data_IF_893449698149
#
_entry.id   IF_893449698149
#
_cell.length_a   1.000
_cell.length_b   1.000
_cell.length_c   1.000
_cell.angle_alpha   90.00
_cell.angle_beta   90.00
_cell.angle_gamma   90.00
#
_symmetry.space_group_name_H-M   'P 1'
#
loop_
_entity.id
_entity.type
_entity.pdbx_description
1 polymer ?
#
# COMPACT_ATOMS: atom_id res chain seq x y z
N UNK A 1 16.72 10.27 -15.25
CA UNK A 1 16.65 8.88 -14.38
C UNK A 1 16.77 9.38 -12.72
N UNK A 2 17.10 10.63 -12.74
CA UNK A 2 17.46 11.07 -10.61
C UNK A 2 15.97 11.87 -10.40
N UNK A 3 15.57 13.13 -11.45
CA UNK A 3 13.80 13.02 -10.85
C UNK A 3 12.85 11.79 -10.56
N UNK A 4 12.99 10.75 -11.43
CA UNK A 4 12.16 9.56 -11.40
C UNK A 4 12.33 8.46 -10.27
N UNK A 5 13.69 8.90 -9.85
CA UNK A 5 14.23 7.98 -8.28
C UNK A 5 13.61 8.64 -7.12
N UNK A 6 13.84 10.25 -7.34
CA UNK A 6 13.39 11.03 -6.27
C UNK A 6 12.06 11.26 -5.47
N UNK A 7 11.50 11.24 -7.06
CA UNK A 7 10.06 10.95 -7.09
C UNK A 7 9.52 9.25 -5.93
N UNK A 8 10.36 8.57 -6.85
CA UNK A 8 9.62 7.23 -6.01
C UNK A 8 9.91 6.40 -4.99
N UNK A 9 11.32 7.22 -3.88
CA UNK A 9 11.41 7.73 -3.00
C UNK A 9 10.76 7.97 -1.88
N UNK A 10 10.54 9.84 -2.71
CA UNK A 10 9.54 10.13 -1.56
C UNK A 10 8.06 9.90 -1.64
N UNK A 11 7.52 8.99 -2.54
CA UNK A 11 6.31 8.60 -3.33
C UNK A 11 6.48 7.52 -2.15
N UNK A 12 7.52 6.87 -1.53
CA UNK A 12 7.09 4.97 -1.10
C UNK A 12 7.47 6.05 0.31
N UNK A 13 8.20 6.75 0.76
CA UNK A 13 8.22 7.52 2.13
C UNK A 13 6.97 7.47 2.94
N UNK A 14 6.14 8.27 2.08
CA UNK A 14 5.32 9.28 2.26
C UNK A 14 4.00 8.33 2.27
N UNK A 15 3.68 7.10 1.40
CA UNK A 15 3.25 5.86 1.49
C UNK A 15 3.10 5.30 2.89
N UNK A 16 4.18 5.11 3.44
CA UNK A 16 4.60 4.31 5.04
C UNK A 16 4.16 5.58 5.48
N UNK A 17 4.22 6.29 5.52
CA UNK A 17 3.69 7.58 6.90
C UNK A 17 2.37 7.56 6.53
N UNK A 18 1.56 8.08 5.41
CA UNK A 18 0.43 7.64 5.60
C UNK A 18 -0.37 6.47 5.90
N UNK A 19 0.26 5.18 5.96
CA UNK A 19 0.13 3.70 6.92
C UNK A 19 -0.19 3.83 8.21
N UNK A 20 0.97 4.48 8.32
CA UNK A 20 1.35 5.20 9.92
C UNK A 20 0.20 6.22 11.06
N UNK A 21 -0.30 6.98 9.92
CA UNK A 21 -1.42 8.10 10.28
C UNK A 21 -2.64 7.43 10.46
N UNK A 22 -3.30 6.02 9.46
CA UNK A 22 -4.55 5.04 9.55
C UNK A 22 -4.05 4.25 10.61
N UNK A 23 -3.04 3.59 10.82
CA UNK A 23 -2.60 2.76 12.08
C UNK A 23 -3.30 3.33 13.33
N UNK A 24 -2.54 4.90 13.57
CA UNK A 24 -2.72 5.35 14.94
C UNK A 24 -3.86 6.31 14.87
N UNK A 25 -4.73 6.24 13.84
CA UNK A 25 -6.38 6.74 14.16
C UNK A 25 -7.38 5.37 14.62
N UNK A 26 -6.78 4.25 14.28
CA UNK A 26 -7.77 3.01 14.83
C UNK A 26 -8.86 3.10 14.70
N UNK A 27 -9.16 3.57 13.41
CA UNK A 27 -10.69 3.74 12.65
C UNK A 27 -10.94 2.88 11.28
N UNK A 28 -10.44 1.47 11.81
CA UNK A 28 -10.29 0.42 10.36
C UNK A 28 -9.14 0.65 9.06
N UNK A 29 -8.39 -0.05 8.73
CA UNK A 29 -7.28 0.17 7.74
C UNK A 29 -7.55 -0.84 6.51
N UNK A 30 -7.07 -0.55 5.34
CA UNK A 30 -7.09 -0.90 4.10
C UNK A 30 -6.88 -2.71 4.09
N UNK A 31 -7.38 -3.15 3.23
CA UNK A 31 -7.46 -5.14 3.56
C UNK A 31 -6.21 -5.75 3.64
N UNK A 32 -5.07 -5.00 2.98
CA UNK A 32 -3.71 -5.29 3.31
C UNK A 32 -3.40 -4.98 4.58
N UNK A 33 -3.41 -3.83 4.78
CA UNK A 33 -2.89 -3.89 6.38
C UNK A 33 -3.64 -4.20 7.59
N UNK A 34 -5.16 -4.21 7.41
CA UNK A 34 -5.32 -5.76 8.42
C UNK A 34 -4.99 -6.84 8.32
N UNK A 35 -4.62 -7.36 6.83
CA UNK A 35 -3.62 -8.51 7.11
C UNK A 35 -2.25 -8.07 7.94
N UNK A 36 -1.66 -7.46 7.40
CA UNK A 36 -0.45 -7.08 8.53
C UNK A 36 -0.91 -7.03 9.90
N UNK A 37 -1.65 -6.38 10.36
CA UNK A 37 -1.88 -6.19 11.68
C UNK A 37 -2.28 -6.96 12.46
N UNK A 38 -2.87 -7.55 11.79
CA UNK A 38 -3.38 -9.68 12.14
C UNK A 38 -2.15 -10.40 12.43
N UNK A 39 -1.16 -10.29 11.66
CA UNK A 39 0.37 -11.47 11.81
C UNK A 39 0.71 -10.17 12.85
N UNK A 40 1.09 -9.08 12.90
CA UNK A 40 1.93 -7.98 13.77
C UNK A 40 1.25 -8.69 15.17
N UNK A 41 0.03 -8.45 15.90
CA UNK A 41 -0.33 -8.59 17.00
C UNK A 41 -0.25 -10.25 17.31
N UNK A 42 -0.16 -11.18 16.65
CA UNK A 42 0.40 -12.73 17.03
C UNK A 42 1.51 -12.88 16.68
N UNK A 43 2.77 -11.60 16.31
CA UNK A 43 4.09 -12.56 16.30
C UNK A 43 4.84 -11.32 17.08
N UNK A 44 6.35 -11.34 17.42
CA UNK A 44 7.19 -10.28 17.82
C UNK A 44 8.01 -9.19 16.72
N UNK A 45 6.96 -9.29 15.54
CA UNK A 45 7.70 -8.50 14.82
C UNK A 45 6.47 -7.31 14.56
N UNK A 46 7.58 -6.45 14.29
CA UNK A 46 6.95 -5.14 13.78
C UNK A 46 5.99 -4.94 12.82
N UNK A 47 5.54 -4.01 12.51
CA UNK A 47 4.10 -3.69 11.63
C UNK A 47 5.23 -3.50 10.27
N UNK A 48 5.88 -3.02 10.61
CA UNK A 48 6.54 -2.89 9.24
C UNK A 48 8.02 -4.06 8.57
N UNK A 49 8.02 -4.44 9.77
CA UNK A 49 9.06 -6.06 9.73
C UNK A 49 7.57 -6.75 8.33
N UNK A 50 6.86 -6.94 9.42
CA UNK A 50 5.38 -8.08 8.76
C UNK A 50 5.45 -7.86 7.01
N UNK A 51 5.18 -6.46 7.15
CA UNK A 51 5.33 -5.31 5.96
C UNK A 51 5.75 -5.99 4.84
N UNK A 52 6.95 -6.00 5.14
CA UNK A 52 8.59 -6.11 4.14
C UNK A 52 8.22 -7.71 4.30
N UNK A 53 7.90 -8.46 5.24
CA UNK A 53 7.92 -9.93 4.91
C UNK A 53 6.74 -10.64 4.01
N UNK A 54 5.70 -9.83 4.04
CA UNK A 54 4.67 -10.46 3.39
C UNK A 54 4.87 -9.52 2.15
N UNK A 55 5.41 -8.84 1.76
CA UNK A 55 5.64 -8.35 0.32
C UNK A 55 7.05 -9.05 -0.59
N UNK A 56 7.67 -9.56 -0.05
CA UNK A 56 8.70 -10.62 -0.35
C UNK A 56 7.88 -11.91 -0.64
N UNK A 57 6.66 -12.12 0.22
CA UNK A 57 6.19 -13.67 -0.09
C UNK A 57 5.46 -13.03 -1.40
N UNK A 58 5.25 -12.19 -1.42
CA UNK A 58 4.18 -11.58 -2.47
C UNK A 58 4.93 -11.65 -3.72
N UNK A 59 6.35 -10.94 -3.78
CA UNK A 59 7.32 -11.42 -4.84
C UNK A 59 7.17 -12.92 -5.32
N UNK A 60 7.75 -13.60 -4.47
CA UNK A 60 7.96 -15.14 -4.34
C UNK A 60 6.85 -15.66 -5.66
N UNK A 61 5.30 -14.81 -5.02
CA UNK A 61 4.11 -15.72 -5.91
C UNK A 61 4.51 -14.89 -7.60
N UNK A 62 5.24 -14.25 -7.69
CA UNK A 62 5.60 -13.57 -9.10
C UNK A 62 6.78 -14.55 -9.93
N UNK A 63 6.92 -15.42 -9.58
CA UNK A 63 7.58 -16.78 -10.12
C UNK A 63 6.84 -17.44 -11.32
N UNK A 64 5.89 -18.02 -10.27
CA UNK A 64 5.27 -18.91 -11.26
C UNK A 64 4.46 -17.82 -12.01
N UNK A 65 4.06 -16.97 -12.03
CA UNK A 65 3.61 -15.41 -13.08
C UNK A 65 4.41 -14.99 -14.25
N UNK A 66 5.45 -15.56 -14.31
CA UNK A 66 7.02 -14.92 -14.79
C UNK A 66 6.91 -13.94 -15.03
N UNK A 67 6.47 -13.00 -13.53
CA UNK A 67 7.13 -11.27 -13.90
C UNK A 67 8.27 -11.38 -13.47
N UNK A 68 8.78 -10.05 -13.25
CA UNK A 68 9.81 -9.35 -13.22
C UNK A 68 9.77 -8.26 -12.51
N UNK A 69 10.18 -7.92 -10.90
CA UNK A 69 10.16 -6.92 -10.48
C UNK A 69 10.87 -5.70 -11.28
N UNK A 70 10.68 -5.05 -11.13
CA UNK A 70 11.46 -3.28 -11.24
C UNK A 70 12.16 -2.94 -9.60
N UNK A 71 13.02 -1.33 -10.08
CA UNK A 71 13.63 -1.26 -8.49
C UNK A 71 12.54 -0.72 -7.98
N UNK A 72 11.57 -0.21 -8.62
CA UNK A 72 10.43 0.61 -7.91
C UNK A 72 9.67 -0.26 -7.09
N UNK A 73 9.34 -1.61 -7.45
CA UNK A 73 8.70 -2.86 -6.81
C UNK A 73 9.53 -3.32 -5.59
N UNK A 74 10.87 -3.35 -5.61
CA UNK A 74 12.03 -3.70 -4.87
C UNK A 74 11.86 -2.69 -3.59
N UNK A 75 11.83 -1.56 -3.69
CA UNK A 75 12.26 -0.62 -2.92
C UNK A 75 10.77 -0.38 -2.12
N UNK A 76 9.75 -0.48 -2.97
CA UNK A 76 8.47 -0.40 -2.43
C UNK A 76 7.99 -1.59 -1.08
N UNK A 77 8.45 -2.73 -1.46
CA UNK A 77 8.84 -3.38 0.12
C UNK A 77 9.13 -3.06 1.20
N UNK A 78 10.98 -2.89 0.97
CA UNK A 78 11.42 -2.08 1.92
C UNK A 78 11.18 -1.19 2.61
N UNK A 79 11.16 0.22 1.54
CA UNK A 79 10.95 1.31 2.26
C UNK A 79 9.71 1.58 2.82
N UNK A 80 8.39 1.25 2.63
CA UNK A 80 7.10 1.76 3.00
C UNK A 80 7.07 0.50 3.89
N UNK A 81 8.02 -0.37 4.58
CA UNK A 81 8.11 -1.10 5.60
C UNK A 81 8.80 0.01 6.77
N UNK A 82 9.81 0.29 6.37
CA UNK A 82 10.72 1.31 7.55
C UNK A 82 10.07 2.65 7.67
N UNK A 83 9.59 3.00 6.69
CA UNK A 83 8.73 4.50 6.93
C UNK A 83 7.42 4.38 7.45
N UNK A 84 6.49 3.27 7.63
CA UNK A 84 5.88 2.90 8.57
C UNK A 84 6.13 2.67 9.89
N UNK A 85 7.01 1.62 10.48
CA UNK A 85 7.53 1.80 11.62
C UNK A 85 8.66 2.92 12.40
N UNK A 86 9.45 3.72 11.37
CA UNK A 86 9.64 4.90 11.75
C UNK A 86 8.42 5.88 12.29
N UNK A 87 7.68 6.02 11.61
CA UNK A 87 6.15 6.77 11.90
C UNK A 87 5.35 6.31 13.14
N UNK A 88 5.29 4.83 13.15
CA UNK A 88 4.87 4.15 14.39
C UNK A 88 5.42 4.86 15.56
N UNK A 89 6.92 4.86 15.63
CA UNK A 89 8.21 5.18 16.68
C UNK A 89 7.78 6.64 17.11
N UNK A 90 7.36 7.39 16.53
CA UNK A 90 7.09 8.98 16.34
C UNK A 90 5.71 9.64 16.82
N UNK A 91 4.55 8.81 16.71
CA UNK A 91 3.05 8.86 16.77
C UNK A 91 2.60 8.40 17.70
N UNK A 92 1.50 8.84 18.58
CA UNK A 92 1.31 7.87 19.38
C UNK A 92 -0.24 8.23 18.75
N UNK A 93 -1.27 7.22 19.17
CA UNK A 93 -2.45 7.05 18.90
C UNK A 93 -3.15 8.07 20.09
N UNK A 94 -3.68 9.30 19.49
CA UNK A 94 -4.78 10.24 20.11
C UNK A 94 -5.92 9.32 21.04
N UNK A 95 -6.37 10.40 21.85
CA UNK A 95 -7.19 10.17 22.82
C UNK A 95 -8.60 10.54 22.17
N UNK A 96 -8.77 11.40 21.80
CA UNK A 96 -9.55 12.35 20.79
C UNK A 96 -10.05 11.82 19.65
N UNK A 97 -11.44 11.41 19.56
CA UNK A 97 -12.06 10.74 18.56
C UNK A 97 -11.80 11.82 17.65
N UNK A 98 -12.01 12.95 17.58
CA UNK A 98 -11.84 14.14 16.43
C UNK A 98 -10.18 14.20 15.54
N UNK A 99 -9.38 14.26 16.57
CA UNK A 99 -7.79 13.69 16.35
C UNK A 99 -7.86 12.54 15.34
N UNK A 100 -8.48 11.69 15.94
CA UNK A 100 -8.34 10.22 15.38
C UNK A 100 -8.80 10.07 13.55
N UNK A 101 -10.02 10.83 13.47
CA UNK A 101 -10.96 11.00 11.91
C UNK A 101 -9.99 12.06 11.24
N UNK A 102 -8.96 13.03 12.19
CA UNK A 102 -8.22 13.55 11.45
C UNK A 102 -6.82 13.16 10.61
N UNK A 103 -6.31 12.36 11.44
CA UNK A 103 -5.25 10.99 11.23
C UNK A 103 -5.62 10.32 10.43
N UNK A 104 -6.89 10.18 10.23
CA UNK A 104 -7.72 8.85 9.17
C UNK A 104 -8.08 9.58 7.61
N UNK A 105 -8.33 10.70 7.91
CA UNK A 105 -8.58 11.71 6.55
C UNK A 105 -7.52 11.80 6.07
N UNK A 106 -6.19 12.44 6.77
CA UNK A 106 -5.05 13.26 6.26
C UNK A 106 -4.38 11.42 5.79
N UNK A 107 -4.64 10.61 6.79
CA UNK A 107 -3.76 9.16 5.86
C UNK A 107 -4.14 8.88 5.09
N UNK A 108 -5.46 9.15 4.39
CA UNK A 108 -6.34 8.85 3.12
C UNK A 108 -5.69 9.19 2.02
N UNK A 109 -5.86 10.80 2.54
CA UNK A 109 -5.51 12.18 1.16
C UNK A 109 -3.58 11.54 0.83
N UNK A 110 -3.02 11.50 1.74
CA UNK A 110 -1.71 11.08 1.52
C UNK A 110 -1.28 9.88 0.75
N UNK A 111 -2.01 9.11 1.48
CA UNK A 111 -1.96 7.40 0.63
C UNK A 111 -2.21 7.67 -1.06
N UNK A 112 -3.09 8.81 -1.03
CA UNK A 112 -3.69 8.67 -2.59
C UNK A 112 -2.73 9.18 -3.50
N UNK A 113 -1.97 10.50 -2.92
CA UNK A 113 -0.79 11.26 -2.64
C UNK A 113 0.49 10.43 -3.30
N UNK A 114 0.83 9.40 -2.76
CA UNK A 114 1.65 8.62 -2.53
C UNK A 114 1.91 7.87 -3.44
N UNK A 115 0.76 7.45 -3.64
CA UNK A 115 0.18 6.37 -4.46
C UNK A 115 0.55 6.63 -5.98
N UNK A 116 -0.19 7.71 -6.38
CA UNK A 116 -0.10 8.93 -7.49
C UNK A 116 1.28 8.55 -7.57
N UNK A 117 2.31 9.07 -6.61
CA UNK A 117 3.85 9.63 -6.63
C UNK A 117 4.51 8.14 -7.23
N UNK A 118 4.70 7.34 -6.82
CA UNK A 118 5.07 6.22 -6.77
C UNK A 118 4.76 5.48 -8.10
N UNK A 119 4.41 5.48 -8.22
CA UNK A 119 3.27 4.94 -9.72
C UNK A 119 3.52 5.45 -10.91
N UNK A 120 3.30 6.94 -10.88
CA UNK A 120 4.19 8.08 -11.70
C UNK A 120 5.46 8.00 -11.74
N UNK A 121 6.40 7.46 -11.24
CA UNK A 121 7.39 7.21 -11.20
C UNK A 121 7.91 6.60 -12.66
N UNK A 122 7.24 5.71 -12.80
CA UNK A 122 6.82 4.45 -13.96
C UNK A 122 8.29 3.77 -13.68
N UNK A 123 8.35 3.35 -12.23
CA UNK A 123 10.08 2.25 -12.27
C UNK A 123 9.76 0.87 -11.56
N UNK A 124 7.90 0.79 -12.01
CA UNK A 124 7.74 -0.62 -11.70
C UNK A 124 6.41 -0.86 -10.51
N UNK A 125 5.49 -1.47 -10.81
CA UNK A 125 4.38 -1.69 -9.93
C UNK A 125 4.41 -2.03 -8.44
N UNK A 126 3.94 -1.64 -7.36
CA UNK A 126 4.29 -2.09 -6.44
C UNK A 126 3.63 -3.91 -6.24
N UNK A 127 3.88 -4.45 -5.31
CA UNK A 127 4.07 -5.86 -5.30
C UNK A 127 2.58 -6.63 -5.46
N UNK A 128 1.78 -6.29 -4.75
CA UNK A 128 -0.14 -6.54 -4.65
C UNK A 128 -0.27 -5.82 -6.27
N UNK A 129 -0.07 -5.12 -6.60
CA UNK A 129 -0.89 -4.43 -8.11
C UNK A 129 0.08 -5.59 -9.43
N UNK A 130 1.65 -6.14 -9.01
CA UNK A 130 1.97 -6.80 -9.76
C UNK A 130 1.46 -8.05 -10.01
N UNK A 131 0.74 -8.49 -8.61
CA UNK A 131 0.51 -9.95 -8.20
C UNK A 131 -0.71 -9.75 -9.17
N UNK A 132 -1.76 -8.90 -9.09
CA UNK A 132 -3.01 -8.97 -10.11
C UNK A 132 -3.05 -8.92 -11.18
N UNK A 133 -2.24 -8.27 -11.61
CA UNK A 133 -1.60 -8.20 -13.00
C UNK A 133 -0.92 -9.11 -13.67
N UNK A 134 -0.33 -9.81 -12.90
CA UNK A 134 0.58 -10.96 -13.38
C UNK A 134 -0.48 -12.17 -13.24
N UNK A 135 -1.48 -12.15 -12.76
CA UNK A 135 -2.31 -13.53 -12.71
C UNK A 135 -3.24 -12.98 -13.91
N UNK A 136 -4.03 -12.17 -14.06
CA UNK A 136 -4.91 -11.86 -15.47
C UNK A 136 -4.04 -12.24 -16.60
N UNK A 137 -2.57 -11.49 -16.80
CA UNK A 137 -1.80 -12.06 -17.60
C UNK A 137 -1.47 -12.99 -18.04
N UNK A 138 -1.25 -14.00 -17.03
CA UNK A 138 -0.84 -15.55 -17.04
C UNK A 138 -2.35 -16.16 -17.77
N UNK A 139 -3.49 -16.02 -16.51
CA UNK A 139 -4.66 -17.01 -16.57
C UNK A 139 -5.60 -16.15 -16.88
N UNK A 140 -5.85 -15.06 -17.48
CA UNK A 140 -6.68 -14.54 -17.54
C UNK A 140 -8.02 -13.95 -16.64
N UNK A 141 -9.23 -13.37 -17.06
CA UNK A 141 -10.01 -13.44 -16.20
C UNK A 141 -10.13 -11.66 -16.42
N UNK A 142 -11.45 -11.17 -15.14
CA UNK A 142 -11.42 -9.87 -15.05
C UNK A 142 -10.40 -9.13 -14.11
N UNK A 143 -9.78 -8.38 -14.14
CA UNK A 143 -8.50 -7.77 -13.10
C UNK A 143 -9.48 -7.14 -11.45
N UNK A 144 -10.61 -6.77 -12.23
CA UNK A 144 -11.61 -6.30 -10.73
C UNK A 144 -12.03 -7.65 -10.53
N UNK A 145 -12.24 -8.45 -10.60
CA UNK A 145 -12.57 -9.79 -10.08
C UNK A 145 -11.54 -10.09 -9.20
N UNK A 146 -10.07 -10.44 -10.27
CA UNK A 146 -8.55 -11.02 -9.23
C UNK A 146 -8.51 -10.16 -8.36
N UNK A 147 -8.28 -9.04 -8.19
CA UNK A 147 -8.59 -7.95 -6.88
C UNK A 147 -9.25 -7.72 -5.93
N UNK A 148 -10.80 -8.08 -6.29
CA UNK A 148 -11.56 -7.88 -5.31
C UNK A 148 -11.35 -9.19 -4.33
N UNK A 149 -11.08 -10.17 -4.89
CA UNK A 149 -11.04 -11.39 -4.20
C UNK A 149 -9.84 -11.82 -3.12
N UNK A 150 -8.69 -11.19 -4.13
CA UNK A 150 -7.19 -11.24 -3.67
C UNK A 150 -7.97 -10.04 -2.00
N UNK A 151 -8.70 -8.86 -2.42
CA UNK A 151 -8.81 -7.91 -1.28
C UNK A 151 -9.65 -8.44 0.12
N UNK A 152 -10.40 -9.25 -0.37
CA UNK A 152 -11.58 -9.93 0.34
C UNK A 152 -10.95 -11.10 1.15
N UNK A 153 -10.31 -11.95 0.42
CA UNK A 153 -9.24 -13.01 1.14
C UNK A 153 -8.10 -12.63 2.19
N UNK A 154 -7.52 -10.91 1.77
CA UNK A 154 -6.50 -10.72 3.07
C UNK A 154 -7.29 -10.15 4.09
N UNK A 155 -8.72 -9.51 3.88
CA UNK A 155 -9.16 -9.08 4.84
C UNK A 155 -9.78 -9.47 5.86
N UNK A 156 -10.41 -10.70 5.17
CA UNK A 156 -11.08 -11.98 6.00
C UNK A 156 -10.32 -12.71 6.84
N UNK A 157 -8.63 -12.91 6.34
CA UNK A 157 -7.82 -13.63 7.23
C UNK A 157 -7.17 -12.43 8.02
N UNK A 158 -7.13 -11.52 8.10
CA UNK A 158 -6.47 -10.42 8.80
C UNK A 158 -7.31 -9.93 9.86
N UNK A 159 -8.78 -9.71 9.63
CA UNK A 159 -9.88 -9.55 10.70
C UNK A 159 -9.57 -11.00 11.67
N UNK A 160 -10.00 -11.76 11.08
CA UNK A 160 -9.72 -13.90 11.95
C UNK A 160 -8.33 -13.35 13.17
N UNK A 161 -7.34 -12.91 12.14
CA UNK A 161 -5.85 -12.37 12.99
C UNK A 161 -6.11 -11.71 14.23
N UNK A 162 -6.88 -10.68 13.90
CA UNK A 162 -7.37 -9.82 15.01
C UNK A 162 -6.79 -8.58 14.29
N UNK A 163 -6.85 -7.82 12.97
CA UNK A 163 -6.66 -6.89 12.52
C UNK A 163 -8.27 -6.12 12.26
N UNK A 164 -7.86 -4.70 13.05
CA UNK A 164 -8.91 -3.75 12.91
C UNK A 164 -9.49 -3.59 11.64
N UNK A 165 -10.84 -4.00 11.28
CA UNK A 165 -11.70 -3.28 10.85
C UNK A 165 -12.64 -2.53 10.77
N UNK A 166 -12.65 -1.52 10.26
CA UNK A 166 -14.05 -0.20 10.61
C UNK A 166 -14.70 0.68 9.43
N UNK A 167 -14.70 2.18 9.61
CA UNK A 167 -15.23 2.77 8.92
C UNK A 167 -14.14 3.44 8.41
N UNK A 168 -12.64 3.42 8.69
CA UNK A 168 -11.57 3.36 8.03
C UNK A 168 -11.92 2.60 6.34
N UNK A 169 -11.89 1.65 6.89
CA UNK A 169 -11.69 0.22 5.80
C UNK A 169 -12.58 0.61 4.74
N UNK A 170 -14.01 0.74 5.31
CA UNK A 170 -14.84 0.91 4.01
C UNK A 170 -14.78 2.63 3.09
N UNK A 171 -14.22 3.48 3.93
CA UNK A 171 -13.77 4.96 3.71
C UNK A 171 -12.33 4.69 2.65
N UNK A 172 -11.81 3.91 3.45
CA UNK A 172 -10.08 3.91 2.16
C UNK A 172 -10.96 3.06 1.19
N UNK A 173 -11.77 2.03 1.04
CA UNK A 173 -12.01 0.95 -0.37
C UNK A 173 -12.64 1.63 -1.03
N UNK A 174 -13.68 2.95 -0.58
CA UNK A 174 -14.38 3.93 -1.59
C UNK A 174 -14.03 4.89 -2.16
N UNK A 175 -12.36 5.08 -1.52
CA UNK A 175 -11.99 7.12 -1.79
C UNK A 175 -10.80 7.00 -3.18
N UNK A 176 -9.59 5.49 -2.38
CA UNK A 176 -8.37 5.59 -2.52
C UNK A 176 -8.35 5.45 -4.48
N UNK A 177 -9.53 4.65 -4.67
CA UNK A 177 -9.39 4.35 -6.42
C UNK A 177 -9.71 6.06 -7.22
N UNK A 178 -10.65 6.55 -6.81
CA UNK A 178 -10.73 7.80 -7.75
C UNK A 178 -10.02 8.77 -7.39
N UNK A 179 -9.62 8.61 -5.40
CA UNK A 179 -8.37 9.78 -5.72
C UNK A 179 -7.21 9.35 -6.54
N UNK A 180 -6.59 8.26 -6.10
CA UNK A 180 -5.37 7.98 -7.02
C UNK A 180 -5.70 8.10 -9.42
N UNK A 181 -6.75 8.12 -9.24
CA UNK A 181 -7.12 7.94 -10.64
C UNK A 181 -7.14 9.68 -11.42
N UNK A 182 -7.66 10.57 -10.26
CA UNK A 182 -7.63 12.21 -9.78
C UNK A 182 -6.18 12.69 -10.00
N UNK A 183 -5.18 11.93 -9.25
CA UNK A 183 -3.98 12.44 -8.95
C UNK A 183 -3.21 11.71 -10.10
N UNK A 184 -3.24 10.84 -10.25
CA UNK A 184 -1.93 10.17 -11.00
C UNK A 184 -1.73 10.94 -12.16
N UNK A 185 -2.73 11.52 -13.30
CA UNK A 185 -1.85 12.59 -14.67
C UNK A 185 -1.28 13.40 -14.12
N UNK A 186 -1.18 13.82 -13.33
CA UNK A 186 -0.04 15.21 -12.26
C UNK A 186 1.10 14.70 -12.01
N UNK A 187 0.92 13.22 -11.57
CA UNK A 187 2.56 12.78 -11.28
C UNK A 187 2.94 11.81 -12.52
N UNK A 188 2.89 11.79 -13.38
CA UNK A 188 2.98 10.74 -14.35
C UNK A 188 3.98 11.55 -15.28
N UNK A 189 5.11 11.02 -14.90
CA UNK A 189 6.48 11.59 -16.08
C UNK A 189 6.73 10.79 -16.96
N UNK A 190 6.22 11.73 -18.40
CA UNK A 190 6.01 11.25 -19.33
C UNK A 190 7.55 11.29 -19.89
N UNK A 191 7.94 9.92 -20.73
CA UNK A 191 8.86 9.43 -21.51
C UNK A 191 8.60 10.50 -22.99
N UNK A 192 9.60 11.30 -22.46
CA UNK A 192 10.03 12.02 -23.96
C UNK A 192 10.07 10.94 -24.59
N UNK A 193 9.46 10.46 -25.53
CA UNK A 193 9.49 9.72 -26.37
C UNK A 193 10.93 10.52 -27.48
N UNK A 194 11.79 10.31 -27.42
CA UNK A 194 12.83 11.31 -28.70
C UNK A 194 12.57 10.15 -29.67
N UNK A 195 11.62 10.73 -30.78
CA UNK A 195 11.30 10.04 -32.52
C UNK A 195 13.13 10.19 -32.76
#
# INVERSE_FOLDING_TARGET
MGRRLSQLYLGLALYGFSMGLQIRAGLGLDPWDVFHQGIDVRSPLSFGAVTIAVGALVLLLWLPLRQRPGIGTLSNVVVIGLAVDATLAFLDTPESLLARWVLLLAGVGLNAVATACYIGAGLGPGPRDGLMTGWVRRYGGSLRLVRTTIEVTVLAVGWLLGGTVGVGTVLYAASIGPLVQFLLPHFTVHRLVSA
#
